data_IF_102723680740
#
_entry.id   IF_102723680740
#
_cell.length_a   1.000
_cell.length_b   1.000
_cell.length_c   1.000
_cell.angle_alpha   90.00
_cell.angle_beta   90.00
_cell.angle_gamma   90.00
#
_symmetry.space_group_name_H-M   'P 1'
#
loop_
_entity.id
_entity.type
_entity.pdbx_description
1 polymer ?
#
# COMPACT_ATOMS: atom_id res chain seq x y z
N UNK A 1 16.20 -16.30 7.91
CA UNK A 1 14.47 -16.58 7.83
C UNK A 1 13.49 -15.92 7.60
N UNK A 2 13.30 -14.85 6.60
CA UNK A 2 12.13 -13.84 5.87
C UNK A 2 11.20 -14.93 5.61
N UNK A 3 9.89 -13.95 5.93
CA UNK A 3 8.62 -14.04 5.45
C UNK A 3 7.90 -14.90 4.63
N UNK A 4 8.56 -16.49 4.82
CA UNK A 4 7.67 -17.59 4.22
C UNK A 4 6.76 -17.91 4.95
N UNK A 5 5.80 -17.26 6.09
CA UNK A 5 5.07 -17.24 6.86
C UNK A 5 3.22 -17.43 6.65
N UNK A 6 3.28 -15.91 5.44
CA UNK A 6 1.59 -16.11 5.91
C UNK A 6 1.41 -16.70 4.03
N UNK A 7 2.39 -17.15 3.34
CA UNK A 7 2.28 -17.98 1.99
C UNK A 7 1.50 -19.15 2.30
N UNK A 8 1.47 -19.75 3.16
CA UNK A 8 0.53 -21.54 2.88
C UNK A 8 -0.46 -21.23 4.11
N UNK A 9 -1.11 -20.33 4.58
CA UNK A 9 -2.09 -20.44 5.33
C UNK A 9 -3.34 -20.22 5.13
N UNK A 10 -4.20 -20.91 6.07
CA UNK A 10 -5.64 -20.62 5.81
C UNK A 10 -6.23 -20.19 6.97
N UNK A 11 -5.47 -19.14 8.04
CA UNK A 11 -5.42 -18.88 8.71
C UNK A 11 -5.80 -16.94 7.83
N UNK A 12 -6.91 -16.57 7.97
CA UNK A 12 -7.42 -14.93 7.64
C UNK A 12 -7.58 -14.63 8.92
N UNK A 13 -7.16 -12.60 9.05
CA UNK A 13 -7.48 -11.92 10.16
C UNK A 13 -8.21 -11.00 8.95
N UNK A 14 -9.57 -10.72 9.76
CA UNK A 14 -10.21 -9.89 8.34
C UNK A 14 -10.34 -8.24 9.67
N UNK A 15 -10.21 -7.29 9.21
CA UNK A 15 -10.23 -5.77 10.35
C UNK A 15 -10.64 -4.75 9.75
N UNK A 16 -11.64 -4.34 9.90
CA UNK A 16 -12.22 -3.01 9.15
C UNK A 16 -11.96 -1.56 10.26
N UNK A 17 -11.60 -0.75 8.97
CA UNK A 17 -10.56 0.33 9.15
C UNK A 17 -11.55 1.62 8.58
N UNK A 18 -12.80 1.44 9.24
CA UNK A 18 -13.55 2.57 8.91
C UNK A 18 -13.29 4.19 9.17
N UNK A 19 -12.52 4.87 7.29
CA UNK A 19 -11.96 6.05 7.38
C UNK A 19 -12.74 6.94 6.37
N UNK A 20 -13.00 8.16 6.56
CA UNK A 20 -13.26 8.95 5.32
C UNK A 20 -11.51 10.41 5.46
N UNK A 21 -11.19 10.41 6.71
CA UNK A 21 -10.43 11.64 7.17
C UNK A 21 -9.41 11.64 6.11
N UNK A 22 -8.72 10.66 5.28
CA UNK A 22 -8.14 11.15 3.96
C UNK A 22 -8.81 11.66 2.47
N UNK A 23 -10.13 11.01 2.43
CA UNK A 23 -10.81 11.61 1.51
C UNK A 23 -11.32 12.99 1.41
N UNK A 24 -11.95 13.00 -0.23
CA UNK A 24 -12.47 14.33 -0.07
C UNK A 24 -13.95 14.64 0.20
N UNK A 25 -14.69 13.66 0.56
CA UNK A 25 -16.18 12.90 0.82
C UNK A 25 -16.11 12.50 1.94
N UNK A 26 -17.43 12.06 2.37
CA UNK A 26 -17.76 11.10 3.62
C UNK A 26 -18.04 10.20 2.95
N UNK A 27 -19.02 9.16 3.42
CA UNK A 27 -19.28 8.06 2.79
C UNK A 27 -18.63 7.07 3.07
N UNK A 28 -17.46 6.65 2.20
CA UNK A 28 -16.92 5.37 2.07
C UNK A 28 -16.11 4.81 3.75
N UNK A 29 -16.27 5.76 5.12
CA UNK A 29 -16.21 4.96 5.98
C UNK A 29 -17.15 3.83 6.46
N UNK A 30 -18.07 4.10 5.74
CA UNK A 30 -19.53 2.98 5.76
C UNK A 30 -19.12 1.86 4.91
N UNK A 31 -17.86 1.42 4.25
CA UNK A 31 -17.84 0.68 3.48
C UNK A 31 -17.81 -0.65 3.65
N UNK A 32 -16.57 -0.83 5.10
CA UNK A 32 -16.40 -2.28 5.83
C UNK A 32 -17.88 -2.63 6.68
N UNK A 33 -18.52 -1.73 7.28
CA UNK A 33 -19.81 -2.10 7.93
C UNK A 33 -20.76 -3.14 6.80
N UNK A 34 -20.71 -2.31 5.24
CA UNK A 34 -21.26 -2.51 4.19
C UNK A 34 -20.83 -3.84 3.57
N UNK A 35 -19.84 -4.29 3.48
CA UNK A 35 -19.06 -5.53 3.24
C UNK A 35 -19.44 -6.45 4.27
N UNK A 36 -19.43 -6.10 5.18
CA UNK A 36 -19.91 -7.03 6.65
C UNK A 36 -21.14 -8.02 6.34
N UNK A 37 -22.16 -6.79 6.34
CA UNK A 37 -23.61 -6.79 5.96
C UNK A 37 -23.84 -7.74 5.11
N UNK A 38 -23.19 -7.33 3.52
CA UNK A 38 -23.16 -8.58 2.57
C UNK A 38 -22.69 -9.80 2.60
N UNK A 39 -22.51 -10.26 3.76
CA UNK A 39 -21.58 -11.34 3.93
C UNK A 39 -20.25 -12.08 3.54
N UNK A 40 -19.35 -11.12 3.59
CA UNK A 40 -18.02 -11.15 2.97
C UNK A 40 -17.35 -12.59 4.73
N UNK A 41 -17.87 -12.42 5.09
CA UNK A 41 -16.93 -13.34 6.62
C UNK A 41 -17.67 -14.88 6.24
N UNK A 42 -19.08 -15.19 6.19
CA UNK A 42 -19.60 -15.93 5.73
C UNK A 42 -18.87 -16.52 4.34
N UNK A 43 -18.82 -16.09 3.72
CA UNK A 43 -18.58 -16.78 2.40
C UNK A 43 -16.75 -16.78 2.59
N UNK A 44 -16.38 -16.26 3.19
CA UNK A 44 -14.87 -16.54 3.17
C UNK A 44 -14.45 -17.82 4.21
N UNK A 45 -15.86 -18.13 5.17
CA UNK A 45 -15.24 -19.50 5.48
C UNK A 45 -15.87 -20.55 4.67
N UNK A 46 -17.00 -20.28 3.86
CA UNK A 46 -17.37 -21.00 2.94
C UNK A 46 -16.63 -21.98 2.45
N UNK A 47 -15.62 -20.63 1.81
CA UNK A 47 -14.44 -21.37 0.95
C UNK A 47 -13.33 -21.84 2.02
N UNK A 48 -13.51 -22.33 3.08
CA UNK A 48 -12.69 -23.07 3.84
C UNK A 48 -11.32 -21.82 4.59
N UNK A 49 -11.63 -20.81 4.70
CA UNK A 49 -10.85 -20.12 5.60
C UNK A 49 -10.94 -19.89 7.33
N UNK A 50 -10.36 -20.13 7.54
CA UNK A 50 -10.63 -20.10 9.75
C UNK A 50 -10.55 -18.43 9.89
N UNK A 51 -11.53 -17.92 9.83
CA UNK A 51 -11.72 -16.35 10.03
C UNK A 51 -11.55 -15.62 11.18
N UNK A 52 -10.76 -14.97 11.16
CA UNK A 52 -10.77 -14.36 12.88
C UNK A 52 -11.23 -12.89 12.56
N UNK A 53 -11.95 -12.73 12.82
CA UNK A 53 -13.02 -11.11 12.39
C UNK A 53 -12.37 -10.12 13.68
N UNK A 54 -11.31 -9.03 13.97
CA UNK A 54 -11.67 -8.50 14.59
C UNK A 54 -12.19 -7.19 14.46
N UNK A 55 -13.39 -6.72 13.76
CA UNK A 55 -14.26 -6.11 14.34
C UNK A 55 -13.88 -4.68 13.30
N UNK A 56 -14.64 -3.60 13.66
CA UNK A 56 -14.38 -2.81 13.38
C UNK A 56 -13.14 -1.29 14.54
N UNK A 57 -12.26 -0.70 13.44
CA UNK A 57 -11.60 0.06 14.66
C UNK A 57 -12.57 1.28 14.70
N UNK A 58 -12.24 1.70 15.80
CA UNK A 58 -13.08 3.39 16.06
C UNK A 58 -13.30 4.54 14.37
N UNK A 59 -14.01 4.53 13.95
CA UNK A 59 -14.50 5.38 13.01
C UNK A 59 -13.89 6.66 13.11
N UNK A 60 -13.27 7.62 11.77
CA UNK A 60 -12.59 8.08 11.41
C UNK A 60 -13.02 9.23 10.43
N UNK A 61 -12.93 10.15 11.00
CA UNK A 61 -13.73 11.09 9.97
C UNK A 61 -12.82 12.70 9.30
N UNK A 62 -12.69 13.47 8.49
CA UNK A 62 -12.08 14.71 8.74
C UNK A 62 -12.24 15.77 9.44
N UNK A 63 -11.22 16.08 10.13
CA UNK A 63 -11.15 17.16 10.83
C UNK A 63 -10.61 18.69 10.53
N UNK A 64 -11.06 19.49 11.22
CA UNK A 64 -10.37 20.59 10.93
C UNK A 64 -8.90 20.29 11.40
N UNK A 65 -8.12 21.01 10.34
CA UNK A 65 -6.53 20.86 10.95
C UNK A 65 -5.57 22.14 9.88
N UNK A 66 -5.95 23.13 10.70
CA UNK A 66 -5.15 24.59 10.32
C UNK A 66 -3.75 24.63 10.20
N UNK A 67 -3.45 23.58 10.89
CA UNK A 67 -1.86 23.52 10.89
C UNK A 67 -1.34 23.01 9.72
N UNK A 68 -2.17 21.90 9.31
CA UNK A 68 -1.58 21.11 7.85
C UNK A 68 -2.85 21.44 6.61
N UNK A 69 -2.72 22.54 5.99
CA UNK A 69 -3.45 22.82 4.75
C UNK A 69 -2.99 22.41 4.00
N UNK A 70 -2.17 21.72 3.63
CA UNK A 70 -1.70 20.75 2.32
C UNK A 70 -1.53 19.24 2.50
N UNK A 71 -1.71 18.98 3.63
CA UNK A 71 -1.79 16.93 3.73
C UNK A 71 -3.30 17.40 5.38
N UNK A 72 -4.76 17.35 4.99
CA UNK A 72 -5.30 17.56 5.71
C UNK A 72 -5.91 16.49 6.59
N UNK A 73 -6.11 16.25 8.01
CA UNK A 73 -6.82 15.48 8.61
C UNK A 73 -5.57 14.35 9.37
N UNK A 74 -4.42 15.15 9.33
CA UNK A 74 -3.14 14.24 9.87
C UNK A 74 -3.49 13.44 11.04
N UNK A 75 -3.96 14.23 11.80
CA UNK A 75 -4.37 13.40 13.21
C UNK A 75 -5.29 12.40 12.93
N UNK A 76 -6.67 12.36 12.18
CA UNK A 76 -7.27 11.49 12.27
C UNK A 76 -7.04 10.59 11.55
N UNK A 77 -6.42 10.56 10.54
CA UNK A 77 -5.82 9.41 9.89
C UNK A 77 -4.73 8.73 10.43
N UNK A 78 -3.68 9.49 11.57
CA UNK A 78 -3.01 8.54 11.95
C UNK A 78 -3.27 7.71 13.16
N UNK A 79 -4.45 8.24 14.17
CA UNK A 79 -5.53 7.70 14.99
C UNK A 79 -6.19 6.33 14.23
N UNK A 80 -6.37 6.46 12.93
CA UNK A 80 -7.18 4.62 12.32
C UNK A 80 -5.04 4.21 12.10
N UNK A 81 -4.55 4.71 11.42
CA UNK A 81 -3.59 3.94 10.80
C UNK A 81 -2.09 2.96 11.59
N UNK A 82 -2.52 3.63 13.22
CA UNK A 82 -1.61 3.44 14.29
C UNK A 82 -2.11 1.60 14.79
N UNK A 83 -3.38 2.42 14.56
CA UNK A 83 -3.90 0.74 15.43
C UNK A 83 -4.51 -0.22 14.57
N UNK A 84 -4.53 0.36 13.50
CA UNK A 84 -4.63 -0.83 12.22
C UNK A 84 -3.08 -1.89 11.87
N UNK A 85 -2.10 -1.11 12.05
CA UNK A 85 -0.75 -1.41 11.77
C UNK A 85 -0.53 -2.54 12.64
N UNK A 86 -0.89 -1.89 14.16
CA UNK A 86 -0.44 -2.91 14.92
C UNK A 86 -1.97 -4.36 14.82
N UNK A 87 -2.77 -4.02 14.46
CA UNK A 87 -3.38 -5.54 13.98
C UNK A 87 -2.68 -5.86 12.85
N UNK A 88 -2.53 -5.34 11.98
CA UNK A 88 -1.92 -6.40 10.69
C UNK A 88 -0.91 -6.75 11.10
N UNK A 89 0.43 -6.38 12.07
CA UNK A 89 1.93 -6.99 12.51
C UNK A 89 1.11 -8.08 13.77
N UNK A 90 0.07 -8.35 14.25
CA UNK A 90 -0.23 -9.22 15.15
C UNK A 90 -0.81 -10.30 14.12
N UNK A 91 -2.05 -10.30 12.79
CA UNK A 91 -2.02 -11.06 11.83
C UNK A 91 -1.25 -12.30 11.40
N UNK A 92 -0.21 -11.10 11.16
CA UNK A 92 1.11 -11.57 10.17
C UNK A 92 2.32 -12.50 11.20
N UNK A 93 2.65 -11.88 12.60
CA UNK A 93 3.15 -13.14 13.38
C UNK A 93 2.81 -13.94 13.88
N UNK A 94 1.05 -14.44 13.64
CA UNK A 94 0.06 -14.78 13.82
C UNK A 94 -0.02 -16.21 12.74
N UNK A 95 0.88 -15.79 11.76
CA UNK A 95 0.67 -16.78 10.23
C UNK A 95 -0.69 -16.38 9.63
N UNK A 96 -1.85 -15.51 9.94
CA UNK A 96 -2.76 -15.24 9.78
C UNK A 96 -2.72 -14.53 8.16
N UNK A 97 -3.48 -14.39 6.98
CA UNK A 97 -3.66 -13.61 5.92
C UNK A 97 -4.62 -12.17 5.87
N UNK A 98 -3.63 -11.11 6.59
CA UNK A 98 -4.54 -10.15 6.37
C UNK A 98 -5.69 -9.48 5.75
N UNK A 99 -6.43 -9.59 5.64
CA UNK A 99 -7.91 -8.77 5.00
C UNK A 99 -8.68 -7.36 5.54
N UNK A 100 -8.46 -6.36 5.16
CA UNK A 100 -8.43 -5.12 5.41
C UNK A 100 -9.73 -4.82 4.59
N UNK A 101 -10.96 -4.24 5.55
CA UNK A 101 -12.23 -3.46 4.95
C UNK A 101 -11.64 -2.20 5.24
N UNK A 102 -11.28 -1.57 4.17
CA UNK A 102 -10.51 0.18 4.15
C UNK A 102 -12.18 0.87 3.95
N UNK A 103 -11.99 2.01 4.21
CA UNK A 103 -12.80 3.42 3.81
C UNK A 103 -12.27 3.75 2.79
N UNK A 104 -11.14 4.91 2.99
CA UNK A 104 -10.36 5.52 2.24
C UNK A 104 -9.08 4.48 1.93
N UNK A 105 -8.45 5.27 0.56
CA UNK A 105 -6.90 4.44 0.25
C UNK A 105 -5.88 4.68 1.24
N UNK A 106 -5.88 5.55 2.03
CA UNK A 106 -4.86 5.70 2.88
C UNK A 106 -4.43 4.78 4.01
N UNK A 107 -5.45 3.57 3.96
CA UNK A 107 -5.31 2.17 4.91
C UNK A 107 -4.24 1.41 4.32
N UNK A 108 -3.48 1.77 3.08
CA UNK A 108 -2.48 1.14 2.72
C UNK A 108 -1.47 1.65 3.18
N UNK A 109 -0.96 2.62 4.25
CA UNK A 109 -0.04 2.84 4.56
C UNK A 109 0.12 2.11 5.78
N UNK A 110 -1.03 1.64 7.08
CA UNK A 110 -0.76 0.77 7.12
C UNK A 110 -0.99 -0.61 7.41
N UNK A 111 -1.15 -0.99 6.06
CA UNK A 111 -1.09 -2.73 5.59
C UNK A 111 0.62 -2.79 5.43
N UNK A 112 0.85 -2.43 4.21
CA UNK A 112 2.14 -2.15 4.18
C UNK A 112 3.26 -2.25 5.60
N UNK A 113 3.29 -1.54 6.16
CA UNK A 113 3.99 -0.96 7.51
C UNK A 113 3.77 -1.89 8.32
N UNK A 114 2.45 -2.38 8.77
CA UNK A 114 2.43 -3.76 10.04
C UNK A 114 3.28 -5.31 8.87
N UNK A 115 2.68 -5.21 7.19
CA UNK A 115 3.66 -6.32 7.34
C UNK A 115 5.55 -6.19 7.37
N UNK A 116 5.89 -5.05 7.04
CA UNK A 116 7.35 -5.10 6.67
C UNK A 116 8.33 -5.29 7.41
N UNK A 117 7.92 -6.08 9.18
CA UNK A 117 8.53 -6.82 10.07
C UNK A 117 8.88 -8.44 9.55
N UNK A 118 7.94 -8.75 8.98
CA UNK A 118 7.79 -10.17 8.39
C UNK A 118 8.13 -10.10 6.71
N UNK A 119 7.69 -8.62 6.08
CA UNK A 119 8.62 -8.92 5.12
C UNK A 119 9.31 -7.67 4.41
N UNK A 120 10.61 -7.56 5.02
CA UNK A 120 11.51 -6.26 4.74
C UNK A 120 10.86 -5.46 3.45
N UNK A 121 10.90 -6.19 2.12
CA UNK A 121 10.39 -5.57 1.12
C UNK A 121 9.11 -5.94 0.40
N UNK A 122 8.68 -5.30 0.21
CA UNK A 122 7.00 -5.69 -0.27
C UNK A 122 7.04 -5.19 -1.74
N UNK A 123 6.03 -5.26 -2.47
CA UNK A 123 5.48 -5.15 -3.65
C UNK A 123 4.20 -4.28 -3.46
N UNK A 124 3.29 -3.62 -4.16
CA UNK A 124 2.20 -3.29 -4.43
C UNK A 124 1.76 -3.19 -5.91
N UNK A 125 0.43 -4.23 -5.79
CA UNK A 125 -0.78 -3.92 -7.30
C UNK A 125 -1.84 -3.02 -6.16
N UNK A 126 -1.41 -1.87 -7.03
CA UNK A 126 -2.85 -0.94 -7.02
C UNK A 126 -3.60 -1.09 -8.18
N UNK A 127 -5.04 -1.78 -7.83
CA UNK A 127 -6.11 -1.93 -9.00
C UNK A 127 -7.21 -0.95 -8.59
N UNK A 128 -6.66 0.53 -9.63
CA UNK A 128 -7.27 1.68 -8.90
C UNK A 128 -7.18 2.21 -10.55
N UNK A 129 -7.67 3.35 -10.51
CA UNK A 129 -8.16 3.98 -11.66
C UNK A 129 -7.43 5.41 -11.67
N UNK A 130 -7.03 5.87 -10.42
CA UNK A 130 -6.51 7.27 -10.31
C UNK A 130 -4.74 6.44 -9.94
N UNK A 131 -3.96 7.27 -10.08
CA UNK A 131 -2.28 6.92 -10.00
C UNK A 131 -1.83 7.20 -8.09
N UNK A 132 -2.84 8.46 -7.84
CA UNK A 132 -2.38 9.33 -6.91
C UNK A 132 -1.58 9.72 -6.13
N UNK A 133 -0.73 9.91 -6.89
CA UNK A 133 0.38 10.55 -6.96
C UNK A 133 1.00 11.86 -6.36
N UNK A 134 0.08 12.46 -6.16
CA UNK A 134 -0.42 14.27 -5.93
C UNK A 134 0.69 13.86 -4.39
N UNK A 135 1.25 15.24 -3.62
CA UNK A 135 2.12 15.95 -2.86
C UNK A 135 1.33 17.09 -2.10
N UNK A 136 1.85 17.25 -0.75
CA UNK A 136 1.63 18.24 -0.26
C UNK A 136 2.09 19.71 -0.84
N UNK A 137 3.28 19.49 -1.98
CA UNK A 137 3.52 20.81 -2.88
C UNK A 137 2.65 20.73 -4.21
N UNK A 138 1.96 19.93 -4.44
CA UNK A 138 1.01 19.94 -6.06
C UNK A 138 -0.49 20.09 -5.44
N UNK A 139 -1.01 19.93 -4.46
CA UNK A 139 -1.96 19.89 -3.85
C UNK A 139 -2.62 21.55 -3.91
N UNK A 140 -4.02 22.24 -4.21
CA UNK A 140 -4.52 22.92 -3.43
C UNK A 140 -5.55 22.72 -2.53
N UNK A 141 -5.96 21.96 -2.48
CA UNK A 141 -7.00 21.29 -1.03
C UNK A 141 -6.62 20.76 -0.61
N UNK A 142 -5.47 20.10 -0.12
CA UNK A 142 -4.74 19.01 0.89
C UNK A 142 -5.50 17.95 1.43
N UNK A 143 -6.25 17.59 -0.03
CA UNK A 143 -6.94 15.86 0.44
C UNK A 143 -5.67 14.90 0.56
N UNK A 144 -5.71 14.15 1.32
CA UNK A 144 -4.53 13.26 1.52
C UNK A 144 -4.68 12.12 0.82
N UNK A 145 -6.03 11.43 0.17
CA UNK A 145 -6.28 10.31 -0.60
C UNK A 145 -5.52 10.50 -1.86
N UNK A 146 -5.80 10.85 -2.97
CA UNK A 146 -4.58 11.29 -4.22
C UNK A 146 -3.47 11.16 -4.02
N UNK A 147 -2.75 11.41 -2.52
CA UNK A 147 -0.92 11.57 -2.04
C UNK A 147 -0.74 10.03 -1.83
N UNK A 148 -1.67 9.08 -1.79
CA UNK A 148 -1.38 7.99 -0.89
C UNK A 148 0.18 6.80 -1.47
N UNK A 149 -0.31 7.02 -2.98
CA UNK A 149 1.02 6.51 -3.48
C UNK A 149 2.06 7.08 -3.23
N UNK A 150 2.32 8.49 -3.29
CA UNK A 150 3.22 9.40 -2.71
C UNK A 150 4.09 8.95 -1.81
N UNK A 151 3.36 8.79 -0.44
CA UNK A 151 3.26 8.61 0.75
C UNK A 151 3.93 7.29 0.70
N UNK A 152 3.78 6.31 0.11
CA UNK A 152 4.02 4.72 -0.08
C UNK A 152 5.62 4.57 -0.50
N UNK A 153 6.00 5.67 -1.45
CA UNK A 153 7.07 5.64 -2.10
C UNK A 153 8.15 6.95 -1.62
N UNK A 154 7.62 7.23 -0.36
CA UNK A 154 8.59 8.33 0.38
C UNK A 154 8.65 9.69 0.13
N UNK A 155 7.78 10.02 -0.64
CA UNK A 155 7.49 11.32 -1.05
C UNK A 155 6.37 12.24 -1.25
N UNK A 156 6.04 12.21 0.25
CA UNK A 156 4.91 12.85 0.97
C UNK A 156 4.66 13.66 2.14
N UNK A 157 3.79 13.82 2.83
CA UNK A 157 3.76 14.48 3.89
C UNK A 157 4.68 13.41 4.95
N UNK A 158 5.58 14.44 5.84
CA UNK A 158 6.89 13.89 6.43
C UNK A 158 5.75 12.80 7.47
N UNK A 159 4.83 12.53 8.08
CA UNK A 159 4.37 12.11 9.19
C UNK A 159 3.74 11.10 8.60
N UNK A 160 2.97 10.45 7.15
CA UNK A 160 2.49 9.12 6.39
C UNK A 160 4.25 9.11 5.71
N UNK A 161 5.07 9.63 5.78
CA UNK A 161 6.17 9.01 5.21
C UNK A 161 6.89 8.42 6.09
N UNK A 162 7.16 9.11 7.00
CA UNK A 162 8.00 8.49 8.21
C UNK A 162 7.37 7.80 8.97
N UNK A 163 5.92 7.18 9.12
CA UNK A 163 4.78 6.34 9.76
C UNK A 163 5.21 4.86 9.62
N UNK A 164 6.67 4.55 9.14
CA UNK A 164 7.40 3.46 8.79
C UNK A 164 8.91 3.99 9.03
N UNK A 165 9.57 3.52 9.92
CA UNK A 165 10.90 3.81 10.21
C UNK A 165 12.06 4.44 9.24
N UNK A 166 11.68 2.86 7.96
CA UNK A 166 12.91 3.17 6.95
C UNK A 166 12.27 3.52 5.67
N UNK A 167 11.71 4.62 5.19
CA UNK A 167 10.92 4.56 3.98
C UNK A 167 11.90 4.94 2.75
N UNK A 168 11.39 4.34 1.61
CA UNK A 168 10.22 4.00 1.20
C UNK A 168 9.06 2.58 1.69
N UNK A 169 8.23 2.81 1.93
CA UNK A 169 7.36 1.40 2.53
C UNK A 169 7.27 0.66 1.25
N UNK A 170 6.96 0.91 0.02
CA UNK A 170 7.38 0.41 -1.08
C UNK A 170 8.82 1.31 -2.09
N UNK A 171 9.37 0.15 -3.18
CA UNK A 171 10.21 0.99 -3.98
C UNK A 171 9.55 1.08 -5.66
N UNK A 172 9.49 2.41 -5.89
CA UNK A 172 8.88 2.66 -7.10
C UNK A 172 8.63 1.35 -8.44
N UNK A 173 9.74 0.76 -8.44
CA UNK A 173 9.76 -0.32 -9.57
C UNK A 173 9.03 -1.66 -9.12
N UNK A 174 9.05 -1.47 -7.72
CA UNK A 174 8.28 -2.75 -7.05
C UNK A 174 6.69 -2.47 -7.04
N UNK A 175 6.03 -1.52 -7.36
CA UNK A 175 5.15 -0.82 -7.94
C UNK A 175 4.44 -0.96 -9.04
N UNK A 176 3.10 -1.33 -9.14
CA UNK A 176 2.61 -1.51 -10.18
C UNK A 176 0.91 -1.06 -10.24
N UNK A 177 0.64 -0.06 -10.86
CA UNK A 177 -0.72 0.59 -11.05
C UNK A 177 -1.62 0.13 -12.22
N UNK A 178 -2.24 -0.78 -11.22
CA UNK A 178 -3.18 -1.72 -12.57
C UNK A 178 -4.82 -1.18 -12.88
N UNK A 179 -5.38 -0.51 -13.81
CA UNK A 179 -6.48 -0.32 -13.91
C UNK A 179 -6.73 1.15 -14.12
N UNK A 180 -5.31 1.89 -14.49
CA UNK A 180 -5.20 2.81 -14.47
C UNK A 180 -5.88 3.97 -15.70
N UNK A 181 -6.58 4.84 -15.38
CA UNK A 181 -7.32 5.67 -16.19
C UNK A 181 -6.59 7.08 -16.74
N UNK A 182 -6.83 7.76 -17.96
CA UNK A 182 -5.83 9.15 -17.97
C UNK A 182 -5.78 9.73 -16.92
N UNK A 183 -4.23 9.90 -16.58
CA UNK A 183 -3.96 10.64 -15.58
C UNK A 183 -4.12 12.51 -15.45
N UNK A 184 -4.33 12.85 -14.47
CA UNK A 184 -4.66 14.67 -14.51
C UNK A 184 -2.97 14.87 -14.81
N UNK A 185 -3.18 16.11 -14.32
CA UNK A 185 -1.78 16.88 -14.98
C UNK A 185 -0.87 16.61 -14.06
N UNK A 186 -0.86 16.42 -12.81
CA UNK A 186 -0.13 16.40 -11.70
C UNK A 186 0.46 14.94 -12.07
N UNK A 187 -0.44 13.64 -11.60
CA UNK A 187 0.11 12.29 -11.84
C UNK A 187 0.85 12.34 -13.20
N UNK A 188 0.59 12.80 -14.43
CA UNK A 188 1.16 12.82 -15.42
C UNK A 188 2.31 13.26 -15.70
N UNK A 189 3.00 14.46 -14.83
CA UNK A 189 4.32 15.03 -14.85
C UNK A 189 4.65 14.05 -13.80
N UNK A 190 3.95 13.37 -12.54
CA UNK A 190 5.00 12.61 -11.98
C UNK A 190 4.81 11.58 -12.26
N UNK A 191 4.16 10.76 -12.97
CA UNK A 191 4.20 9.84 -13.76
C UNK A 191 5.74 9.45 -14.62
N UNK A 192 6.03 10.33 -15.47
CA UNK A 192 6.69 10.63 -15.83
C UNK A 192 8.32 10.43 -15.41
N UNK A 193 8.36 10.93 -14.14
CA UNK A 193 9.84 10.79 -13.74
C UNK A 193 10.11 9.54 -12.72
N UNK A 194 8.73 8.87 -12.40
CA UNK A 194 8.84 7.79 -11.52
C UNK A 194 8.68 6.62 -12.34
N UNK A 195 9.74 5.84 -11.60
CA UNK A 195 9.90 4.28 -12.17
C UNK A 195 9.02 3.42 -11.86
N UNK A 196 7.74 3.77 -11.52
CA UNK A 196 6.34 3.15 -11.29
C UNK A 196 5.71 2.14 -12.60
N UNK A 197 5.62 1.02 -12.98
CA UNK A 197 5.07 0.43 -13.40
C UNK A 197 3.39 0.33 -13.70
N UNK A 198 2.99 0.69 -14.75
CA UNK A 198 1.90 1.37 -15.81
C UNK A 198 1.28 0.25 -16.62
N UNK A 199 -0.29 0.24 -16.01
CA UNK A 199 -0.79 -1.22 -16.64
C UNK A 199 -2.41 -0.37 -16.97
N UNK A 200 -2.48 0.95 -17.77
CA UNK A 200 -3.63 1.08 -18.38
C UNK A 200 -4.80 0.63 -18.50
N UNK A 201 -6.03 0.88 -18.48
CA UNK A 201 -7.28 0.41 -18.70
C UNK A 201 -7.24 -0.15 -20.19
N UNK A 202 -6.46 0.20 -21.18
CA UNK A 202 -6.48 0.38 -22.74
C UNK A 202 -5.92 -1.25 -22.72
N UNK A 203 -4.50 -0.86 -21.86
CA UNK A 203 -3.92 -2.02 -22.34
C UNK A 203 -4.48 -3.41 -21.81
N UNK A 204 -5.08 -3.23 -20.16
CA UNK A 204 -5.83 -4.51 -19.99
C UNK A 204 -7.30 -5.17 -21.32
N UNK A 205 -7.64 -4.15 -21.93
CA UNK A 205 -8.54 -4.30 -22.86
C UNK A 205 -8.03 -5.01 -24.09
N UNK A 206 -7.12 -4.82 -24.54
CA UNK A 206 -5.94 -4.97 -25.35
C UNK A 206 -5.44 -6.23 -25.17
N UNK A 207 -5.00 -6.73 -24.41
CA UNK A 207 -3.88 -7.81 -23.95
C UNK A 207 -4.78 -9.03 -23.15
N UNK A 208 -6.08 -8.72 -22.84
CA UNK A 208 -6.49 -9.31 -21.51
C UNK A 208 -5.94 -9.23 -20.45
N UNK A 209 -7.15 -9.23 -19.40
CA UNK A 209 -6.45 -8.79 -18.11
C UNK A 209 -5.98 -9.72 -17.47
N UNK A 210 -6.28 -11.24 -17.61
CA UNK A 210 -4.92 -12.00 -16.74
C UNK A 210 -3.48 -11.98 -17.79
N UNK A 211 -3.46 -12.04 -18.80
CA UNK A 211 -2.30 -11.55 -19.48
C UNK A 211 -1.28 -10.25 -19.10
N UNK A 212 -2.21 -9.23 -18.89
CA UNK A 212 -1.73 -7.91 -18.51
C UNK A 212 -1.34 -8.46 -16.53
N UNK A 213 -2.13 -9.02 -16.00
CA UNK A 213 -1.85 -9.35 -14.20
C UNK A 213 -0.74 -9.85 -14.15
N UNK A 214 -0.48 -10.93 -15.10
CA UNK A 214 0.98 -11.96 -15.36
C UNK A 214 2.26 -10.58 -15.57
N UNK A 215 1.88 -9.74 -16.32
CA UNK A 215 3.06 -9.22 -16.73
C UNK A 215 3.29 -8.24 -15.52
N UNK A 216 2.16 -7.50 -14.80
CA UNK A 216 2.46 -6.91 -13.49
C UNK A 216 3.06 -7.59 -12.62
N UNK A 217 3.15 -8.81 -13.01
CA UNK A 217 3.88 -9.35 -11.46
C UNK A 217 5.42 -10.15 -11.79
N UNK A 218 5.79 -9.49 -13.19
CA UNK A 218 6.92 -10.07 -13.88
C UNK A 218 8.07 -9.69 -12.72
N UNK A 219 8.22 -8.06 -12.49
CA UNK A 219 9.19 -7.84 -11.49
C UNK A 219 9.34 -8.47 -10.29
N UNK A 220 7.99 -8.61 -9.38
CA UNK A 220 8.01 -8.96 -8.30
C UNK A 220 8.52 -10.84 -8.07
N UNK A 221 7.64 -11.73 -9.24
CA UNK A 221 8.57 -12.97 -9.76
C UNK A 221 9.93 -12.78 -9.85
N UNK A 222 10.65 -12.08 -10.66
CA UNK A 222 12.04 -12.26 -10.64
C UNK A 222 13.07 -11.85 -9.76
N UNK A 223 12.23 -11.09 -8.50
CA UNK A 223 12.59 -10.98 -7.50
C UNK A 223 11.98 -11.86 -6.30
N UNK A 224 11.30 -12.25 -6.33
CA UNK A 224 10.91 -13.39 -5.46
C UNK A 224 10.62 -12.64 -4.33
N UNK A 225 9.66 -11.53 -4.68
CA UNK A 225 9.00 -10.61 -3.56
C UNK A 225 7.62 -10.70 -3.23
N UNK A 226 7.21 -10.51 -1.41
CA UNK A 226 5.86 -10.73 -1.46
C UNK A 226 5.39 -9.30 -1.99
N UNK A 227 3.98 -9.44 -1.76
CA UNK A 227 3.36 -8.20 -2.34
C UNK A 227 2.35 -8.11 -1.75
N UNK A 228 1.47 -6.92 -1.74
CA UNK A 228 -0.23 -6.61 -1.18
C UNK A 228 -0.89 -6.73 -2.48
N UNK A 229 -2.05 -6.70 -2.60
CA UNK A 229 -3.46 -6.39 -3.46
C UNK A 229 -3.93 -4.58 -2.57
N UNK A 230 -3.99 -3.83 -3.40
CA UNK A 230 -4.86 -2.55 -2.68
C UNK A 230 -6.00 -2.71 -3.93
N UNK A 231 -7.67 -3.33 -4.35
CA UNK A 231 -8.46 -3.07 -4.32
C UNK A 231 -9.24 -1.92 -4.33
N UNK A 232 -9.48 -0.95 -5.74
CA UNK A 232 -10.53 0.38 -5.23
C UNK A 232 -11.62 -0.04 -6.25
N UNK A 233 -12.56 0.24 -5.38
CA UNK A 233 -14.20 0.42 -6.12
C UNK A 233 -14.19 1.30 -7.20
N UNK A 234 -12.94 2.06 -7.05
CA UNK A 234 -13.54 3.48 -8.38
C UNK A 234 -12.99 2.91 -9.65
N UNK A 235 -11.87 1.40 -9.84
CA UNK A 235 -11.64 1.00 -10.67
C UNK A 235 -12.67 0.70 -11.75
N UNK A 236 -13.93 0.03 -11.07
CA UNK A 236 -15.27 -0.37 -12.18
C UNK A 236 -15.95 1.01 -12.45
N UNK A 237 -16.43 0.73 -13.61
CA UNK A 237 -17.52 1.45 -14.49
C UNK A 237 -19.09 1.53 -13.17
N UNK A 238 -19.50 2.61 -13.18
CA UNK A 238 -20.53 2.76 -12.28
C UNK A 238 -21.65 1.61 -12.32
N UNK A 239 -21.88 1.55 -13.74
CA UNK A 239 -23.16 0.58 -14.04
C UNK A 239 -22.19 -1.07 -13.93
N UNK A 240 -21.06 -1.25 -13.69
CA UNK A 240 -20.75 -2.62 -13.17
C UNK A 240 -20.25 -2.72 -11.82
N UNK A 241 -20.45 -1.93 -11.31
CA UNK A 241 -20.27 -1.73 -10.18
C UNK A 241 -20.60 -0.17 -8.79
N UNK A 242 -21.71 -0.39 -8.74
CA UNK A 242 -22.43 1.11 -8.03
C UNK A 242 -21.28 1.17 -6.69
N UNK A 243 -21.45 2.70 -6.10
CA UNK A 243 -20.55 2.28 -5.15
C UNK A 243 -19.19 2.85 -4.66
N UNK A 244 -18.81 2.85 -6.04
CA UNK A 244 -17.27 3.38 -5.84
C UNK A 244 -16.98 5.17 -6.15
N UNK A 245 -16.73 5.17 -4.85
CA UNK A 245 -16.87 6.91 -4.50
C UNK A 245 -16.17 7.85 -5.81
N UNK A 246 -14.97 7.24 -6.46
CA UNK A 246 -14.05 8.43 -7.10
C UNK A 246 -14.35 7.59 -8.58
N UNK A 247 -15.52 6.61 -8.64
CA UNK A 247 -15.92 6.14 -10.08
C UNK A 247 -15.88 7.14 -11.64
N UNK A 248 -15.74 6.74 -12.22
CA UNK A 248 -16.70 7.38 -13.75
C UNK A 248 -16.96 6.78 -14.67
N UNK A 249 -17.24 6.58 -15.63
CA UNK A 249 -17.50 5.76 -16.96
C UNK A 249 -16.19 5.20 -17.92
N UNK A 250 -16.20 4.33 -18.05
CA UNK A 250 -15.12 3.48 -18.59
C UNK A 250 -14.18 3.11 -17.86
N UNK A 251 -14.16 2.54 -16.66
CA UNK A 251 -13.59 2.10 -15.71
C UNK A 251 -13.81 0.22 -15.89
N UNK A 252 -12.95 -0.69 -15.62
CA UNK A 252 -12.88 -2.35 -15.75
C UNK A 252 -14.09 -3.05 -15.42
N UNK A 253 -14.73 -3.89 -16.31
CA UNK A 253 -15.63 -4.79 -15.85
C UNK A 253 -15.04 -5.31 -14.50
N UNK A 254 -16.29 -6.25 -14.33
CA UNK A 254 -16.26 -7.51 -12.73
C UNK A 254 -15.17 -7.87 -13.22
N UNK A 255 -15.56 -8.87 -14.50
CA UNK A 255 -14.90 -10.04 -15.01
C UNK A 255 -13.69 -9.47 -15.71
N UNK A 256 -12.64 -8.39 -15.94
CA UNK A 256 -11.42 -8.04 -15.78
C UNK A 256 -10.64 -7.82 -14.63
N UNK A 257 -11.63 -7.91 -13.96
CA UNK A 257 -10.60 -7.37 -11.97
C UNK A 257 -10.81 -8.86 -11.90
N UNK A 258 -12.00 -9.43 -11.90
CA UNK A 258 -12.10 -11.14 -11.34
C UNK A 258 -10.87 -11.92 -11.81
N UNK A 259 -10.63 -11.87 -13.64
CA UNK A 259 -9.23 -12.39 -13.67
C UNK A 259 -7.92 -12.35 -13.33
N UNK A 260 -7.70 -10.38 -13.21
CA UNK A 260 -6.80 -9.97 -12.63
C UNK A 260 -6.13 -10.79 -11.10
N UNK A 261 -7.13 -10.23 -10.15
CA UNK A 261 -7.37 -10.81 -8.62
C UNK A 261 -7.45 -12.43 -9.12
N UNK A 262 -7.30 -13.39 -9.92
CA UNK A 262 -7.31 -14.48 -9.64
C UNK A 262 -6.09 -14.46 -10.09
N UNK A 263 -5.26 -14.25 -10.89
CA UNK A 263 -3.94 -14.25 -11.17
C UNK A 263 -2.91 -13.77 -10.31
N UNK A 264 -3.36 -12.85 -9.50
CA UNK A 264 -2.77 -12.74 -7.97
C UNK A 264 -2.45 -13.18 -7.30
N UNK A 265 -3.92 -13.57 -7.11
CA UNK A 265 -4.20 -14.53 -5.69
C UNK A 265 -3.66 -15.63 -5.33
N UNK A 266 -3.60 -16.87 -7.02
CA UNK A 266 -2.75 -17.85 -6.88
C UNK A 266 -1.51 -18.23 -6.66
N UNK A 267 -0.39 -16.92 -6.57
CA UNK A 267 0.67 -16.49 -5.92
C UNK A 267 1.02 -16.89 -4.38
N UNK A 268 1.70 -17.79 -4.43
CA UNK A 268 2.82 -17.87 -3.08
C UNK A 268 3.33 -16.71 -2.26
N UNK A 269 3.56 -15.82 -2.98
CA UNK A 269 4.34 -14.47 -2.39
C UNK A 269 3.18 -12.81 -2.48
N UNK A 270 1.87 -13.82 -2.79
CA UNK A 270 0.50 -12.79 -2.11
C UNK A 270 0.14 -12.87 -0.62
N UNK A 271 0.68 -12.01 -0.18
CA UNK A 271 0.39 -11.15 1.64
C UNK A 271 -0.58 -10.84 2.15
N UNK A 272 -1.33 -10.00 1.08
CA UNK A 272 -2.47 -9.26 2.19
C UNK A 272 -3.57 -8.81 1.12
N UNK A 273 -5.05 -8.21 1.24
CA UNK A 273 -5.12 -7.65 0.89
C UNK A 273 -5.93 -6.00 1.59
N UNK A 274 -6.21 -5.27 0.58
CA UNK A 274 -7.07 -4.32 1.15
C UNK A 274 -8.07 -4.14 0.08
N UNK A 275 -9.21 -3.72 0.91
CA UNK A 275 -10.96 -3.15 -0.57
C UNK A 275 -11.19 -1.73 0.19
N UNK A 276 -10.87 -0.58 -0.48
CA UNK A 276 -11.14 0.79 -0.29
C UNK A 276 -11.83 1.28 -1.33
N UNK A 277 -12.43 2.11 -0.87
CA UNK A 277 -13.40 3.44 -1.83
C UNK A 277 -14.88 2.80 -1.81
N UNK A 278 -15.37 1.90 -1.38
CA UNK A 278 -16.68 1.74 -1.48
C UNK A 278 -17.20 2.24 -0.79
N UNK A 279 -18.62 3.35 -1.28
CA UNK A 279 -19.54 4.26 -0.58
C UNK A 279 -21.26 3.75 -0.79
N UNK A 280 -21.63 3.32 0.34
CA UNK A 280 -22.56 2.55 0.33
C UNK A 280 -24.14 3.37 0.04
N UNK A 281 -23.52 4.69 0.21
CA UNK A 281 -25.20 5.49 0.00
C UNK A 281 -25.48 5.95 -1.91
N UNK A 282 -23.86 5.79 -2.40
CA UNK A 282 -23.93 5.13 -3.64
C UNK A 282 -24.91 4.31 -4.52
N UNK A 283 -25.07 3.01 -3.63
CA UNK A 283 -25.40 1.81 -3.86
C UNK A 283 -26.43 1.12 -2.96
N UNK A 284 -27.80 1.98 -2.97
CA UNK A 284 -28.89 1.64 -2.15
C UNK A 284 -29.44 0.63 -2.44
N UNK A 285 -29.00 -0.32 -3.55
CA UNK A 285 -29.79 -1.33 -3.63
C UNK A 285 -28.61 -2.56 -3.31
N UNK A 286 -27.72 -2.30 -2.63
CA UNK A 286 -26.07 -3.03 -2.04
C UNK A 286 -25.85 -4.11 -3.39
N UNK A 287 -25.78 -3.40 -4.66
CA UNK A 287 -25.37 -4.58 -5.72
C UNK A 287 -23.76 -4.39 -5.68
N UNK A 288 -23.16 -3.26 -5.54
CA UNK A 288 -21.81 -3.26 -5.60
C UNK A 288 -20.88 -3.84 -4.24
N UNK A 289 -21.63 -3.82 -3.01
CA UNK A 289 -21.34 -4.84 -2.17
C UNK A 289 -21.25 -6.10 -2.69
N UNK A 290 -22.56 -6.63 -2.73
CA UNK A 290 -22.58 -7.75 -3.22
C UNK A 290 -21.66 -8.45 -4.36
N UNK A 291 -21.55 -7.69 -5.09
CA UNK A 291 -20.46 -8.05 -5.99
C UNK A 291 -18.90 -8.01 -5.67
N UNK A 292 -18.37 -6.73 -4.80
CA UNK A 292 -17.35 -7.09 -4.29
C UNK A 292 -16.86 -7.74 -3.17
N UNK A 293 -17.87 -8.65 -2.37
CA UNK A 293 -17.96 -10.01 -1.54
C UNK A 293 -17.66 -10.98 -2.95
N UNK A 294 -18.78 -11.18 -3.57
CA UNK A 294 -18.19 -12.47 -4.53
C UNK A 294 -17.22 -12.21 -5.31
N UNK A 295 -16.74 -11.36 -5.53
CA UNK A 295 -15.35 -11.47 -6.38
C UNK A 295 -14.14 -11.62 -5.27
N UNK A 296 -13.85 -11.08 -4.30
CA UNK A 296 -13.15 -11.21 -3.02
C UNK A 296 -13.09 -12.79 -2.66
N UNK A 297 -14.32 -13.48 -2.55
CA UNK A 297 -14.33 -14.32 -2.09
C UNK A 297 -13.85 -15.66 -3.46
N UNK A 298 -14.01 -14.98 -4.43
CA UNK A 298 -13.86 -15.97 -5.85
C UNK A 298 -12.37 -16.34 -5.62
N UNK A 299 -11.61 -14.98 -5.85
CA UNK A 299 -10.12 -14.80 -5.54
C UNK A 299 -9.54 -15.32 -4.41
N UNK A 300 -10.53 -15.40 -3.20
CA UNK A 300 -9.73 -16.30 -2.01
C UNK A 300 -9.60 -17.83 -2.13
N UNK A 301 -10.80 -17.89 -2.95
CA UNK A 301 -11.28 -19.48 -3.47
C UNK A 301 -10.17 -19.95 -3.82
N UNK A 302 -9.48 -18.92 -5.03
CA UNK A 302 -8.47 -19.69 -6.04
C UNK A 302 -7.20 -19.54 -5.11
N UNK A 303 -7.20 -18.74 -4.36
CA UNK A 303 -6.03 -18.90 -3.24
C UNK A 303 -5.80 -20.08 -2.49
N UNK A 304 -7.30 -20.28 -1.82
CA UNK A 304 -7.14 -21.46 -1.01
C UNK A 304 -7.06 -23.08 -1.67
N UNK A 305 -7.51 -22.65 -3.21
CA UNK A 305 -7.31 -24.02 -3.83
C UNK A 305 -5.36 -23.81 -4.17
N UNK A 306 -5.04 -23.06 -4.60
CA UNK A 306 -3.45 -23.00 -4.81
C UNK A 306 -2.76 -23.53 -3.53
N UNK A 307 -3.24 -23.25 -2.44
CA UNK A 307 -2.42 -23.78 -1.15
C UNK A 307 -2.44 -24.74 -0.89
N UNK A 308 -3.51 -25.71 -1.20
CA UNK A 308 -3.88 -26.95 -0.79
C UNK A 308 -3.36 -28.08 -1.81
N UNK A 309 -2.74 -27.31 -3.27
CA UNK A 309 -2.11 -28.43 -4.04
C UNK A 309 -0.65 -28.53 -3.28
N UNK A 310 -0.60 -29.95 -3.71
CA UNK A 310 1.00 -29.71 -3.57
C UNK A 310 1.82 -29.41 -4.65
N UNK A 311 2.76 -28.55 -4.48
CA UNK A 311 3.84 -27.76 -5.27
C UNK A 311 4.16 -29.51 -5.82
N UNK A 312 3.71 -29.39 -7.36
CA UNK A 312 4.81 -30.41 -8.20
C UNK A 312 5.81 -29.11 -8.68
N UNK A 313 6.76 -29.47 -8.35
CA UNK A 313 7.91 -28.72 -8.52
C UNK A 313 8.15 -29.67 -9.68
N UNK A 314 8.10 -28.78 -11.08
CA UNK A 314 8.77 -28.69 -12.48
C UNK A 314 9.94 -30.08 -12.44
N UNK A 315 9.58 -31.56 -12.53
CA UNK A 315 10.68 -32.20 -12.71
C UNK A 315 11.66 -31.73 -13.79
N UNK A 316 12.86 -31.45 -13.13
CA UNK A 316 13.91 -30.59 -14.50
C UNK A 316 13.98 -32.26 -15.28
N UNK A 317 13.49 -31.85 -16.55
CA UNK A 317 14.00 -33.06 -17.57
C UNK A 317 15.26 -33.52 -17.24
N UNK A 318 15.75 -34.12 -16.80
CA UNK A 318 17.00 -35.14 -17.23
C UNK A 318 17.18 -34.99 -18.75
N UNK A 319 17.99 -34.34 -18.71
CA UNK A 319 19.04 -33.74 -20.34
C UNK A 319 18.93 -35.31 -20.76
N UNK A 320 18.48 -35.90 -21.73
CA UNK A 320 19.24 -37.15 -22.24
C UNK A 320 20.62 -37.04 -22.83
N UNK A 321 21.45 -38.04 -21.87
CA UNK A 321 22.49 -38.79 -22.07
C UNK A 321 23.86 -38.01 -22.73
N UNK A 322 24.69 -37.10 -21.92
CA UNK A 322 26.04 -37.42 -22.50
C UNK A 322 26.63 -38.80 -21.91
N UNK A 323 26.97 -39.43 -23.38
CA UNK A 323 27.78 -40.71 -22.95
C UNK A 323 29.06 -40.70 -21.85
N UNK A 324 28.83 -41.60 -21.45
CA UNK A 324 30.02 -42.03 -20.36
C UNK A 324 31.50 -42.02 -21.00
N UNK A 325 32.29 -41.13 -20.42
CA UNK A 325 33.83 -41.11 -20.51
C UNK A 325 34.65 -43.13 -20.27
N UNK A 326 35.27 -43.69 -20.49
CA UNK A 326 35.63 -44.81 -20.06
C UNK A 326 36.54 -44.94 -18.95
N UNK A 327 36.55 -45.80 -17.92
CA UNK A 327 37.33 -46.00 -16.45
C UNK A 327 38.61 -45.97 -16.84
N UNK A 328 39.51 -45.41 -16.05
CA UNK A 328 41.09 -45.25 -16.25
C UNK A 328 41.01 -45.98 -15.28
N UNK A 329 41.90 -47.05 -15.13
CA UNK A 329 42.53 -47.95 -14.24
C UNK A 329 43.76 -47.06 -13.03
N UNK A 330 43.47 -47.59 -11.89
CA UNK A 330 44.41 -47.39 -11.03
C UNK A 330 45.71 -47.87 -11.00
N UNK A 331 46.81 -46.24 -11.06
CA UNK A 331 47.82 -47.07 -10.65
C UNK A 331 48.45 -46.58 -9.76
N UNK A 332 48.86 -47.41 -8.74
CA UNK A 332 49.96 -46.38 -7.23
C UNK A 332 51.39 -46.26 -7.64
N UNK A 333 51.51 -45.04 -7.31
CA UNK A 333 52.98 -45.04 -6.76
C UNK A 333 52.99 -43.83 -5.70
N UNK A 334 54.24 -44.14 -4.81
CA UNK A 334 54.88 -44.33 -4.00
C UNK A 334 55.14 -42.64 -3.69
N UNK A 335 54.90 -42.34 -2.91
CA UNK A 335 56.34 -41.77 -1.50
C UNK A 335 57.22 -40.85 -1.64
N UNK A 336 57.43 -39.35 -2.16
CA UNK A 336 58.75 -38.63 -1.26
C UNK A 336 58.37 -37.48 -0.72
N UNK A 337 58.49 -37.49 0.21
CA UNK A 337 59.56 -36.05 1.14
C UNK A 337 59.09 -34.44 0.65
N UNK A 338 58.72 -33.58 1.87
CA UNK A 338 58.85 -32.26 2.06
C UNK A 338 60.16 -31.75 1.71
N UNK A 339 60.75 -30.58 1.28
CA UNK A 339 60.82 -29.65 2.39
C UNK A 339 59.83 -28.17 1.94
N UNK A 340 59.86 -27.43 2.81
CA UNK A 340 59.99 -25.52 3.45
C UNK A 340 60.00 -24.71 2.30
N UNK A 341 58.97 -23.99 2.96
CA UNK A 341 59.21 -22.22 3.32
C UNK A 341 59.69 -21.90 2.11
N UNK A 342 58.92 -20.55 2.06
CA UNK A 342 59.36 -19.17 2.15
C UNK A 342 57.91 -18.45 2.20
N UNK A 343 57.81 -17.51 3.42
CA UNK A 343 56.42 -16.38 3.48
C UNK A 343 57.16 -15.06 2.64
N UNK A 344 56.31 -14.77 2.20
CA UNK A 344 56.00 -13.25 1.50
C UNK A 344 55.37 -12.34 2.31
N UNK A 345 56.06 -10.73 2.63
CA UNK A 345 55.66 -10.03 3.72
C UNK A 345 54.72 -9.21 3.13
N UNK A 346 53.96 -8.61 4.39
CA UNK A 346 52.91 -7.67 4.62
C UNK A 346 53.08 -6.49 4.00
N UNK A 347 52.39 -5.67 3.74
CA UNK A 347 52.24 -4.03 3.15
C UNK A 347 51.90 -3.79 4.46
N UNK A 348 53.10 -2.24 4.65
CA UNK A 348 53.05 -1.15 5.59
C UNK A 348 52.16 -0.69 5.66
N UNK A 349 51.72 0.00 6.72
CA UNK A 349 51.04 0.89 7.31
C UNK A 349 51.33 2.63 6.75
N UNK A 350 50.43 3.13 6.07
CA UNK A 350 50.40 4.55 5.87
C UNK A 350 49.75 5.13 7.31
N UNK A 351 50.06 6.19 7.06
CA UNK A 351 49.81 7.67 7.77
C UNK A 351 48.16 8.05 8.11
N UNK A 352 48.15 8.29 9.53
CA UNK A 352 46.62 8.52 9.69
C UNK A 352 46.84 10.03 9.68
N UNK A 353 45.66 10.79 8.77
CA UNK A 353 45.59 12.58 8.87
C UNK A 353 44.80 13.19 10.31
N UNK A 354 46.11 14.07 10.54
CA UNK A 354 46.08 15.24 11.49
C UNK A 354 44.57 15.58 11.92
N UNK A 355 44.26 15.79 13.31
CA UNK A 355 43.07 16.63 13.69
C UNK A 355 43.44 18.16 13.38
N UNK A 356 42.55 18.60 12.68
CA UNK A 356 42.46 20.00 12.56
C UNK A 356 41.64 20.44 13.42
N UNK A 357 42.19 21.06 14.62
CA UNK A 357 41.87 22.45 15.56
C UNK A 357 40.74 23.23 14.76
N UNK A 358 39.88 23.50 15.36
CA UNK A 358 38.62 24.76 14.82
C UNK A 358 38.67 25.61 15.90
N UNK A 359 39.36 26.46 16.25
CA UNK A 359 39.29 27.54 17.30
C UNK A 359 37.89 27.83 16.98
N UNK A 360 37.14 28.63 18.52
CA UNK A 360 35.69 29.33 19.08
C UNK A 360 35.92 30.43 18.84
N UNK A 361 35.40 31.40 17.71
CA UNK A 361 35.51 32.74 18.30
C UNK A 361 33.83 33.06 18.37
N UNK A 362 33.44 33.29 19.17
CA UNK A 362 32.79 34.78 19.77
C UNK A 362 31.26 35.08 19.66
N UNK A 363 30.96 35.26 21.12
CA UNK A 363 29.54 35.25 20.91
C UNK A 363 28.97 36.93 20.76
N UNK A 364 28.24 37.28 19.98
CA UNK A 364 27.93 38.83 20.38
C UNK A 364 26.26 38.68 20.30
N UNK A 365 25.88 39.23 21.79
CA UNK A 365 24.46 39.30 21.97
C UNK A 365 24.24 40.74 21.93
N UNK A 366 22.79 41.58 21.81
CA UNK A 366 22.58 42.60 22.00
C UNK A 366 21.02 42.64 23.31
N UNK A 367 21.53 43.05 23.94
CA UNK A 367 20.75 43.73 24.53
C UNK A 367 19.88 44.59 24.39
N UNK A 368 18.24 44.62 24.86
CA UNK A 368 17.41 45.67 24.95
C UNK A 368 17.10 47.16 24.71
N UNK A 369 16.37 47.41 23.94
CA UNK A 369 16.37 49.13 24.20
C UNK A 369 14.75 49.46 24.12
N UNK A 370 14.72 50.16 25.35
CA UNK A 370 13.31 51.07 25.84
C UNK A 370 12.56 51.77 24.94
N UNK A 371 11.16 51.99 25.21
CA UNK A 371 10.81 53.43 24.65
C UNK A 371 9.99 53.83 23.80
N UNK A 372 8.55 53.68 24.02
CA UNK A 372 8.06 54.56 24.26
C UNK A 372 6.53 54.25 24.00
N UNK A 373 5.49 54.72 24.47
CA UNK A 373 3.78 54.82 24.82
C UNK A 373 3.53 55.78 23.50
N UNK A 374 2.40 55.93 23.07
CA UNK A 374 1.37 56.34 22.79
C UNK A 374 0.05 55.97 22.62
N UNK A 375 -1.05 56.80 23.59
CA UNK A 375 -2.56 56.59 23.98
C UNK A 375 -2.86 57.09 22.63
N UNK A 376 -4.46 56.35 22.30
CA UNK A 376 -5.35 56.61 21.91
C UNK A 376 -6.81 55.73 21.15
N UNK A 377 -7.73 55.57 22.61
CA UNK A 377 -9.08 56.03 22.77
C UNK A 377 -9.42 56.05 21.22
N UNK A 378 -10.60 55.03 21.48
CA UNK A 378 -11.85 54.99 20.13
C UNK A 378 -12.86 54.10 20.64
N UNK A 379 -13.74 53.96 21.53
CA UNK A 379 -14.92 53.15 21.21
C UNK A 379 -15.78 53.38 21.24
N UNK A 380 -17.45 53.21 20.75
CA UNK A 380 -18.18 52.02 20.33
C UNK A 380 -19.62 52.93 19.74
N UNK A 381 -19.89 51.91 18.57
CA UNK A 381 -21.21 52.28 17.99
C UNK A 381 -22.19 50.63 17.71
N UNK A 382 -22.90 50.83 18.90
CA UNK A 382 -24.48 50.05 18.67
C UNK A 382 -25.12 50.61 17.70
N UNK A 383 -25.94 49.55 16.66
CA UNK A 383 -26.90 49.92 16.25
C UNK A 383 -27.79 48.19 16.34
N UNK A 384 -28.49 48.42 16.77
CA UNK A 384 -29.92 48.11 16.92
C UNK A 384 -31.12 47.37 16.00
N UNK A 385 -31.53 45.99 15.91
CA UNK A 385 -32.59 45.63 15.66
C UNK A 385 -33.64 46.32 14.84
N UNK A 386 -33.78 45.94 13.88
CA UNK A 386 -35.41 45.68 13.19
C UNK A 386 -35.76 44.57 13.04
N UNK A 387 -37.10 44.27 13.38
CA UNK A 387 -38.15 43.06 13.19
C UNK A 387 -39.16 43.25 12.07
N UNK A 388 -39.50 43.20 11.39
CA UNK A 388 -41.17 43.31 11.19
C UNK A 388 -41.72 41.89 9.40
N UNK A 389 -42.06 40.84 10.33
CA UNK A 389 -43.63 40.62 9.87
C UNK A 389 -43.98 40.45 8.41
N UNK A 390 -44.73 38.77 8.45
CA UNK A 390 -45.59 38.28 8.07
C UNK A 390 -45.82 38.80 5.83
N UNK A 391 -46.54 37.77 5.63
CA UNK A 391 -47.66 38.05 4.74
C UNK A 391 -47.57 36.52 3.66
N UNK A 392 -48.71 35.82 3.70
CA UNK A 392 -49.50 34.83 2.85
C UNK A 392 -49.41 35.05 1.39
N UNK A 393 -49.51 34.10 1.19
CA UNK A 393 -49.87 33.97 -0.33
C UNK A 393 -49.20 32.60 -0.77
#
# INVERSE_FOLDING_TARGET
LTAKLIRHSDQLALVGAPTSAGAAAKGVENGPEALRSAGIVERLREVGYQVADAGDLPMQFPQPDPENPRARNLKSILALLDPLRVRIEQSAKAHAFPLVLGGDVTVAVALLAGLRRQAPTLGLIHIGRHADLHTPTHTEDGIVAPMTVSHLIGQGAAELVRFWKEPPLVREPDLALFGLAEPDAIDRERLGSLAVRRFPIEKVRRNGARATAEAALDRLRATNRDFVVLLLADVFSPEELPGGARATAGGLTVSEVGEALDCFATRPTFAGLAICGYDPALDPERRGAQTLVRLVSEAMAARHAALVQPTVEPETESRPGEPSAPAKEKEKEENTAQPAAVAAPAPESGPEPEEAEVETEGAVTPSPGEGTDATATGSPATLRSDESEAGDA
#
